data_IF_883646842664
#
_entry.id   IF_883646842664
#
_cell.length_a   1.000
_cell.length_b   1.000
_cell.length_c   1.000
_cell.angle_alpha   90.00
_cell.angle_beta   90.00
_cell.angle_gamma   90.00
#
_symmetry.space_group_name_H-M   'P 1'
#
loop_
_entity.id
_entity.type
_entity.pdbx_description
1 polymer ?
#
# COMPACT_ATOMS: atom_id res chain seq x y z
N UNK A 1 -7.21 30.20 -18.35
CA UNK A 1 -7.62 30.36 -17.33
C UNK A 1 -7.67 29.05 -16.59
N UNK A 2 -6.47 29.21 -14.86
CA UNK A 2 -6.02 28.12 -14.56
C UNK A 2 -7.47 27.67 -13.79
N UNK A 3 -8.36 26.15 -14.10
CA UNK A 3 -8.72 25.47 -13.64
C UNK A 3 -8.45 24.80 -11.75
N UNK A 4 -9.06 26.36 -10.97
CA UNK A 4 -9.42 26.13 -9.52
C UNK A 4 -8.90 25.21 -9.35
N UNK A 5 -8.54 23.87 -8.99
CA UNK A 5 -8.91 22.68 -8.53
C UNK A 5 -8.63 22.76 -7.42
N UNK A 6 -9.45 22.54 -6.13
CA UNK A 6 -8.68 22.64 -4.51
C UNK A 6 -7.96 21.34 -4.48
N UNK A 7 -6.67 21.43 -3.88
CA UNK A 7 -6.00 20.29 -3.74
C UNK A 7 -6.11 19.04 -2.84
N UNK A 8 -5.73 17.76 -3.61
CA UNK A 8 -6.30 16.72 -2.67
C UNK A 8 -4.72 16.11 -1.44
N UNK A 9 -5.38 16.26 -0.19
CA UNK A 9 -4.40 15.91 0.58
C UNK A 9 -4.04 14.45 0.42
N UNK A 10 -2.44 14.06 1.01
CA UNK A 10 -2.24 12.92 0.38
C UNK A 10 -1.28 12.53 1.68
N UNK A 11 -1.81 11.64 3.09
CA UNK A 11 -1.13 11.16 4.09
C UNK A 11 0.01 10.26 3.33
N UNK A 12 1.11 9.99 4.09
CA UNK A 12 1.96 9.05 3.78
C UNK A 12 2.55 9.34 2.73
N UNK A 13 2.74 10.36 2.10
CA UNK A 13 3.22 11.18 0.76
C UNK A 13 4.40 10.50 0.41
N UNK A 14 5.60 10.63 1.61
CA UNK A 14 7.12 10.11 1.42
C UNK A 14 7.28 8.57 1.93
N UNK A 15 5.85 7.84 1.58
CA UNK A 15 6.15 6.63 1.80
C UNK A 15 5.96 6.15 0.29
N UNK A 16 5.85 4.59 0.43
CA UNK A 16 5.95 3.95 -0.95
C UNK A 16 3.81 4.30 -1.56
N UNK A 17 3.05 3.68 -1.09
CA UNK A 17 1.69 4.11 -1.49
C UNK A 17 1.70 5.64 -1.57
N UNK A 18 1.85 6.51 -0.57
CA UNK A 18 1.40 8.05 -0.66
C UNK A 18 2.28 8.69 -1.50
N UNK A 19 3.52 8.43 -2.01
CA UNK A 19 4.29 8.57 -3.05
C UNK A 19 3.80 8.62 -4.58
N UNK A 20 3.31 7.32 -4.15
CA UNK A 20 2.64 6.86 -6.08
C UNK A 20 1.23 7.73 -6.37
N UNK A 21 0.37 7.74 -5.31
CA UNK A 21 -0.61 8.35 -5.13
C UNK A 21 -0.49 10.05 -6.00
N UNK A 22 0.46 10.42 -5.17
CA UNK A 22 0.77 11.76 -4.89
C UNK A 22 2.07 12.46 -6.75
N UNK A 23 2.51 11.34 -6.70
CA UNK A 23 2.76 11.26 -8.73
C UNK A 23 1.94 11.06 -9.39
N UNK A 24 0.92 10.16 -9.55
CA UNK A 24 -0.02 10.18 -9.96
C UNK A 24 -1.26 10.74 -10.36
N UNK A 25 -1.86 11.43 -9.23
CA UNK A 25 -2.69 12.86 -8.86
C UNK A 25 -1.96 14.07 -9.81
N UNK A 26 -0.47 14.47 -9.16
CA UNK A 26 0.40 15.44 -10.48
C UNK A 26 0.35 14.85 -11.85
N UNK A 27 0.44 13.88 -12.29
CA UNK A 27 0.16 13.54 -13.55
C UNK A 27 -0.88 13.55 -13.99
N UNK A 28 -2.05 13.54 -13.16
CA UNK A 28 -3.32 13.98 -13.91
C UNK A 28 -4.05 15.32 -13.36
N UNK A 29 -3.16 16.10 -13.40
CA UNK A 29 -3.05 17.85 -13.28
C UNK A 29 -4.25 17.86 -11.60
N UNK A 30 -4.03 16.98 -10.60
CA UNK A 30 -4.71 17.50 -9.59
C UNK A 30 -3.37 18.14 -8.48
N UNK A 31 -3.62 19.86 -8.15
CA UNK A 31 -2.99 19.87 -7.19
C UNK A 31 -3.00 19.11 -5.88
N UNK A 32 -1.76 18.67 -5.44
CA UNK A 32 -1.47 17.97 -4.20
C UNK A 32 -0.75 18.71 -2.85
N UNK A 33 -1.10 18.16 -2.02
CA UNK A 33 -0.89 18.78 -1.11
C UNK A 33 -0.28 17.48 -0.11
N UNK A 34 0.87 17.32 0.74
CA UNK A 34 1.11 16.48 1.75
C UNK A 34 1.52 16.67 3.30
N UNK A 35 1.11 16.13 3.83
CA UNK A 35 1.35 16.32 5.37
C UNK A 35 2.59 15.61 5.85
N UNK A 36 4.39 16.00 5.95
CA UNK A 36 4.89 15.48 6.19
C UNK A 36 5.32 15.86 7.46
N UNK A 37 6.19 14.78 8.25
CA UNK A 37 6.97 15.15 9.81
C UNK A 37 8.07 16.23 9.62
N UNK A 38 8.99 16.02 8.87
CA UNK A 38 10.13 16.79 8.37
C UNK A 38 10.15 17.39 6.71
N UNK A 39 9.66 18.66 6.77
CA UNK A 39 9.66 19.20 5.14
C UNK A 39 10.91 19.49 4.82
N UNK A 40 12.12 19.02 5.68
CA UNK A 40 13.62 19.18 5.01
C UNK A 40 13.98 18.00 4.78
N UNK A 41 13.45 16.89 4.86
CA UNK A 41 14.11 15.56 4.87
C UNK A 41 14.35 15.56 3.10
N UNK A 42 14.89 14.64 2.94
CA UNK A 42 15.32 14.54 0.94
C UNK A 42 13.84 14.31 0.44
N UNK A 43 13.09 13.31 0.86
CA UNK A 43 11.99 12.85 0.45
C UNK A 43 10.98 13.99 0.46
N UNK A 44 10.71 14.76 1.52
CA UNK A 44 10.02 16.08 1.56
C UNK A 44 10.32 17.00 0.46
N UNK A 45 11.36 17.14 0.28
CA UNK A 45 12.34 17.99 -0.53
C UNK A 45 11.44 17.96 -2.56
N UNK A 46 12.13 16.60 -2.36
CA UNK A 46 12.06 16.07 -4.04
C UNK A 46 10.07 16.11 -3.88
N UNK A 47 9.31 15.95 -2.68
CA UNK A 47 7.78 16.31 -3.32
C UNK A 47 7.87 17.58 -3.55
N UNK A 48 8.23 18.47 -2.44
CA UNK A 48 7.87 20.21 -3.34
C UNK A 48 8.88 20.60 -4.34
N UNK A 49 10.04 19.81 -4.98
CA UNK A 49 10.22 20.60 -6.06
C UNK A 49 9.57 20.01 -7.09
N UNK A 50 8.88 18.77 -7.07
CA UNK A 50 7.95 18.29 -8.22
C UNK A 50 6.41 19.03 -8.09
N UNK A 51 6.34 20.07 -7.19
CA UNK A 51 5.02 21.07 -6.86
C UNK A 51 4.09 20.35 -6.15
N UNK A 52 4.47 19.47 -5.18
CA UNK A 52 3.43 19.03 -3.97
C UNK A 52 3.67 20.24 -3.07
N UNK A 53 2.63 20.69 -2.09
CA UNK A 53 2.41 21.94 -1.63
C UNK A 53 2.78 20.89 0.03
N UNK A 54 3.94 20.98 0.93
CA UNK A 54 4.12 20.50 2.26
C UNK A 54 3.66 21.26 3.36
N UNK A 55 2.80 20.63 4.28
CA UNK A 55 1.93 20.76 5.36
C UNK A 55 3.10 20.29 6.31
N UNK A 56 3.86 20.82 7.18
CA UNK A 56 4.25 20.25 8.14
C UNK A 56 3.67 19.57 9.51
N UNK A 57 3.20 18.73 9.63
CA UNK A 57 2.75 17.71 10.86
C UNK A 57 2.51 16.56 11.32
N UNK A 58 1.62 16.03 11.87
CA UNK A 58 2.11 14.11 12.81
C UNK A 58 0.62 14.14 12.86
N UNK A 59 0.07 12.75 12.55
CA UNK A 59 -0.76 12.14 13.21
C UNK A 59 -0.98 11.80 14.03
N UNK A 60 -0.15 12.10 15.64
CA UNK A 60 -0.52 12.12 16.75
C UNK A 60 -1.31 13.67 17.01
N UNK A 61 -1.18 14.69 16.16
CA UNK A 61 -1.29 15.88 16.48
C UNK A 61 -2.60 16.23 15.79
N UNK A 62 -3.95 16.57 16.15
CA UNK A 62 -5.22 16.47 15.31
C UNK A 62 -5.50 18.23 15.07
N UNK A 63 -4.64 19.10 15.62
CA UNK A 63 -4.69 20.32 14.80
C UNK A 63 -3.58 19.98 13.68
N UNK A 64 -2.40 19.62 13.94
CA UNK A 64 -1.70 19.84 12.23
C UNK A 64 -2.88 18.67 11.20
N UNK A 65 -3.56 18.09 11.47
CA UNK A 65 -4.09 16.97 10.49
C UNK A 65 -5.20 18.34 9.58
N UNK A 66 -6.07 18.93 10.75
CA UNK A 66 -6.75 19.75 10.38
C UNK A 66 -6.15 21.01 10.05
N UNK A 67 -5.00 21.52 9.94
CA UNK A 67 -4.47 22.01 9.11
C UNK A 67 -3.69 21.96 8.08
N UNK A 68 -3.52 20.78 7.94
CA UNK A 68 -3.61 20.14 6.11
C UNK A 68 -4.89 19.84 5.34
N UNK A 69 -5.87 19.58 5.98
CA UNK A 69 -7.23 19.41 5.90
C UNK A 69 -8.02 21.89 5.00
N UNK A 70 -7.22 21.72 5.42
CA UNK A 70 -8.03 24.00 4.97
C UNK A 70 -8.00 23.63 3.40
N UNK A 71 -9.60 23.84 2.96
CA UNK A 71 -9.81 24.15 1.64
C UNK A 71 -9.04 22.97 0.25
N UNK A 72 -8.74 21.34 0.71
CA UNK A 72 -8.70 20.43 0.38
C UNK A 72 -10.31 20.03 0.11
N UNK A 73 -10.21 19.31 -1.59
CA UNK A 73 -10.94 18.45 -2.07
C UNK A 73 -11.33 17.76 -1.55
N UNK A 74 -9.99 16.51 -1.69
CA UNK A 74 -10.63 15.05 -1.18
C UNK A 74 -9.39 14.67 -0.23
N UNK A 75 -9.21 13.40 0.04
CA UNK A 75 -7.96 13.20 1.34
C UNK A 75 -8.03 11.61 0.79
N UNK A 76 -6.47 11.61 0.44
CA UNK A 76 -5.89 10.32 0.62
C UNK A 76 -5.31 9.78 1.64
N UNK A 77 -6.24 8.43 2.78
CA UNK A 77 -5.43 8.03 3.95
C UNK A 77 -5.13 7.24 4.06
N UNK A 78 -3.58 6.76 4.26
CA UNK A 78 -3.01 5.54 4.58
C UNK A 78 -2.43 6.16 6.40
N UNK A 79 -2.15 5.16 6.78
CA UNK A 79 -1.60 4.93 7.93
C UNK A 79 -0.35 4.54 7.73
N UNK A 80 0.89 4.83 8.97
CA UNK A 80 1.92 3.78 8.88
C UNK A 80 1.37 2.58 9.93
N UNK A 81 1.50 1.34 9.37
CA UNK A 81 0.96 0.01 9.61
C UNK A 81 1.84 0.05 11.06
N UNK A 82 1.10 -0.85 12.17
CA UNK A 82 1.91 -1.25 13.70
C UNK A 82 2.32 -2.74 13.02
N UNK A 83 2.04 -3.23 12.17
CA UNK A 83 2.52 -4.74 11.71
C UNK A 83 4.32 -4.10 11.29
N UNK A 84 4.21 -3.05 10.46
CA UNK A 84 6.19 -2.63 10.29
C UNK A 84 6.77 -2.72 11.86
N UNK A 85 6.07 -3.22 12.47
CA UNK A 85 7.13 -3.05 13.63
C UNK A 85 7.33 -2.53 15.08
N UNK A 86 7.84 -2.92 16.02
CA UNK A 86 8.16 -1.99 17.29
C UNK A 86 8.89 -0.94 16.66
N UNK A 87 9.79 -1.04 15.82
CA UNK A 87 10.88 0.37 15.28
C UNK A 87 10.47 1.19 14.51
N UNK A 88 9.03 1.78 14.63
CA UNK A 88 8.35 2.44 14.50
C UNK A 88 7.59 3.02 15.66
N UNK A 89 7.79 2.33 17.05
CA UNK A 89 6.85 2.62 18.27
C UNK A 89 5.16 2.90 17.97
N UNK A 90 4.90 2.05 16.80
CA UNK A 90 3.79 2.09 16.41
C UNK A 90 2.49 1.38 17.54
N UNK A 91 1.54 1.64 17.94
CA UNK A 91 0.55 0.32 18.52
C UNK A 91 -0.67 0.13 17.47
N UNK A 92 -1.09 -1.11 17.32
CA UNK A 92 -2.52 -0.89 16.97
C UNK A 92 -3.74 -0.52 16.92
N UNK A 93 -3.47 0.23 18.41
CA UNK A 93 -4.51 1.71 19.31
C UNK A 93 -4.20 2.68 18.03
N UNK A 94 -2.84 2.93 17.99
CA UNK A 94 -2.27 4.32 17.58
C UNK A 94 -2.77 4.36 16.23
N UNK A 95 -2.68 3.48 15.61
CA UNK A 95 -2.57 3.31 13.98
C UNK A 95 -4.57 3.53 14.04
N UNK A 96 -5.24 2.59 14.47
CA UNK A 96 -6.60 2.96 14.83
C UNK A 96 -6.87 4.77 15.33
N UNK A 97 -6.44 4.99 15.89
CA UNK A 97 -6.28 6.07 16.40
C UNK A 97 -6.38 7.15 15.09
N UNK A 98 -5.42 7.36 14.50
CA UNK A 98 -4.49 8.06 13.55
C UNK A 98 -6.02 8.04 11.96
N UNK A 99 -5.80 6.62 12.10
CA UNK A 99 -7.25 6.22 11.12
C UNK A 99 -8.87 6.86 11.34
N UNK A 100 -9.35 7.00 12.53
CA UNK A 100 -10.56 7.52 12.88
C UNK A 100 -10.34 8.97 12.97
N UNK A 101 -9.06 9.54 13.49
CA UNK A 101 -8.95 11.16 13.46
C UNK A 101 -9.23 11.69 12.20
N UNK A 102 -8.27 10.69 11.62
CA UNK A 102 -8.20 11.32 9.90
C UNK A 102 -10.11 11.52 8.90
N UNK A 103 -10.81 10.60 9.65
CA UNK A 103 -11.39 10.15 8.60
C UNK A 103 -12.87 11.19 9.56
N UNK A 104 -13.10 11.56 10.33
CA UNK A 104 -13.71 12.45 10.91
C UNK A 104 -13.23 13.69 10.85
N UNK A 105 -12.29 14.35 11.00
CA UNK A 105 -11.68 15.10 10.48
C UNK A 105 -12.04 15.85 9.21
N UNK A 106 -12.04 14.99 7.77
CA UNK A 106 -12.70 14.81 6.57
C UNK A 106 -14.12 15.39 6.61
N UNK A 107 -14.57 15.14 7.65
CA UNK A 107 -16.03 15.79 7.69
C UNK A 107 -16.22 17.08 8.39
N UNK A 108 -15.39 16.93 9.27
CA UNK A 108 -15.09 18.18 10.14
C UNK A 108 -14.82 19.49 8.85
N UNK A 109 -13.65 18.65 8.11
CA UNK A 109 -13.52 20.06 6.96
C UNK A 109 -13.93 20.12 6.08
N UNK A 110 -15.24 19.22 5.62
CA UNK A 110 -16.29 19.24 4.70
C UNK A 110 -15.35 18.67 3.45
N UNK A 111 -14.65 17.67 3.50
CA UNK A 111 -13.95 17.22 2.28
C UNK A 111 -14.94 16.15 1.76
N UNK A 112 -14.51 16.91 0.65
CA UNK A 112 -15.97 16.23 -0.36
C UNK A 112 -15.61 14.66 -0.81
N UNK A 113 -14.28 14.08 -0.83
CA UNK A 113 -14.33 12.59 -1.18
C UNK A 113 -12.86 12.21 -0.20
N UNK A 114 -13.09 11.19 0.34
CA UNK A 114 -12.03 10.71 1.52
C UNK A 114 -11.46 9.07 0.59
N UNK A 115 -10.61 8.93 0.28
CA UNK A 115 -9.93 7.51 -0.34
C UNK A 115 -9.14 7.12 0.66
N UNK A 116 -9.92 5.99 1.14
CA UNK A 116 -9.04 4.71 2.40
C UNK A 116 -8.24 4.15 1.83
N UNK A 117 -6.89 3.86 2.13
CA UNK A 117 -6.37 2.47 1.87
C UNK A 117 -6.47 1.39 3.02
N UNK A 118 -6.94 0.43 2.93
CA UNK A 118 -7.18 -0.60 3.94
C UNK A 118 -5.90 -2.02 3.18
N UNK A 119 -6.80 -2.86 3.63
CA UNK A 119 -6.13 -4.43 3.29
C UNK A 119 -6.27 -5.04 2.80
N UNK A 120 -6.57 -6.04 1.57
CA UNK A 120 -7.10 -7.21 1.28
C UNK A 120 -7.20 -8.69 2.16
N UNK A 121 -6.67 -7.97 2.74
CA UNK A 121 -6.79 -9.29 4.49
C UNK A 121 -8.09 -9.29 4.97
N UNK A 122 -8.72 -7.93 5.02
CA UNK A 122 -9.96 -7.44 5.53
C UNK A 122 -11.24 -7.99 4.92
N UNK A 123 -12.59 -8.45 5.51
CA UNK A 123 -13.25 -9.11 5.70
C UNK A 123 -14.24 -9.57 6.39
N UNK A 124 -15.04 -10.82 6.33
CA UNK A 124 -16.37 -10.26 7.82
C UNK A 124 -15.79 -11.12 9.19
N UNK A 125 -14.91 -11.67 9.29
CA UNK A 125 -14.19 -11.85 10.25
C UNK A 125 -12.43 -11.49 11.07
N UNK A 126 -12.05 -11.31 11.66
CA UNK A 126 -11.24 -10.74 12.16
C UNK A 126 -9.95 -11.85 11.84
N UNK A 127 -8.75 -11.47 11.65
CA UNK A 127 -7.98 -12.22 10.84
C UNK A 127 -6.62 -12.56 11.91
N UNK A 128 -7.01 -12.00 13.45
CA UNK A 128 -6.23 -12.45 14.20
C UNK A 128 -4.74 -11.65 14.48
N UNK A 129 -4.60 -10.95 13.77
CA UNK A 129 -3.74 -10.11 13.10
C UNK A 129 -3.37 -8.52 13.17
N UNK A 130 -3.56 -7.93 14.25
CA UNK A 130 -3.80 -6.43 14.88
C UNK A 130 -3.77 -5.24 13.38
N UNK A 131 -2.76 -5.18 13.49
CA UNK A 131 -2.59 -4.36 12.02
C UNK A 131 -3.42 -4.44 10.89
N UNK A 132 -3.83 -5.80 10.24
CA UNK A 132 -5.07 -5.81 9.91
C UNK A 132 -6.99 -5.77 10.12
N UNK A 133 -6.81 -6.27 11.06
CA UNK A 133 -8.16 -6.13 12.06
C UNK A 133 -8.20 -4.67 12.76
N UNK A 134 -7.54 -3.73 12.53
CA UNK A 134 -7.32 -2.09 12.60
C UNK A 134 -8.11 -1.17 11.69
N UNK A 135 -7.71 -1.79 10.87
CA UNK A 135 -7.94 -1.37 9.10
C UNK A 135 -9.44 -1.78 8.90
N UNK A 136 -10.05 -2.90 9.03
CA UNK A 136 -11.68 -3.33 9.74
C UNK A 136 -12.14 -2.07 10.21
N UNK A 137 -11.82 -2.22 11.24
CA UNK A 137 -12.15 -1.16 12.49
C UNK A 137 -12.65 0.30 12.28
N UNK A 138 -11.60 0.45 11.25
CA UNK A 138 -11.36 1.95 10.57
C UNK A 138 -12.70 2.49 9.48
N UNK A 139 -12.28 0.92 8.23
CA UNK A 139 -13.52 0.97 7.71
C UNK A 139 -15.05 0.82 8.18
N UNK A 140 -15.33 0.21 9.22
CA UNK A 140 -16.44 0.32 9.62
C UNK A 140 -16.95 1.69 9.92
N UNK A 141 -15.53 2.16 10.95
CA UNK A 141 -15.80 3.50 11.05
C UNK A 141 -16.43 4.52 10.06
N UNK A 142 -15.61 4.57 9.23
CA UNK A 142 -15.75 5.44 7.82
C UNK A 142 -17.11 5.38 7.04
N UNK A 143 -17.68 4.66 7.23
CA UNK A 143 -19.07 3.58 6.94
C UNK A 143 -20.33 4.47 7.86
N UNK A 144 -19.93 4.94 8.72
CA UNK A 144 -21.23 5.38 9.50
C UNK A 144 -20.85 7.13 9.47
N UNK A 145 -20.04 7.69 8.56
CA UNK A 145 -19.72 9.54 8.69
C UNK A 145 -20.26 9.82 7.58
N UNK A 146 -21.29 10.86 7.33
CA UNK A 146 -21.44 11.16 6.25
C UNK A 146 -20.72 12.54 5.13
N UNK A 147 -20.10 11.26 4.94
CA UNK A 147 -18.42 11.61 3.59
C UNK A 147 -18.91 11.16 2.67
N UNK A 148 -18.59 11.39 1.52
CA UNK A 148 -18.42 9.97 0.47
C UNK A 148 -16.92 9.46 0.51
N UNK A 149 -17.34 7.99 0.84
CA UNK A 149 -15.60 7.23 0.87
C UNK A 149 -15.29 6.51 -0.30
N UNK A 150 -14.57 6.34 -0.22
CA UNK A 150 -13.87 5.01 -1.20
C UNK A 150 -12.71 4.62 -0.43
N UNK A 151 -13.34 2.53 -0.17
CA UNK A 151 -12.26 2.21 0.21
C UNK A 151 -11.13 1.25 -0.61
N UNK A 152 -10.24 1.46 -0.64
CA UNK A 152 -9.27 0.53 -1.40
C UNK A 152 -8.77 -0.84 -0.24
N UNK A 153 -9.00 -1.88 -0.79
CA UNK A 153 -8.03 -3.02 -0.28
C UNK A 153 -6.62 -3.78 -1.21
N UNK A 154 -5.51 -3.14 -1.22
CA UNK A 154 -4.79 -3.22 -1.77
C UNK A 154 -4.04 -5.11 -1.58
N UNK A 155 -3.80 -5.63 -2.49
CA UNK A 155 -2.96 -6.95 -2.11
C UNK A 155 -1.67 -7.12 -1.78
N UNK A 156 -0.48 -8.00 -1.80
CA UNK A 156 0.30 -8.05 -1.51
C UNK A 156 1.10 -7.40 -2.63
N UNK A 157 2.42 -5.97 -2.25
CA UNK A 157 3.18 -5.49 -3.07
C UNK A 157 4.18 -6.41 -3.43
N UNK A 158 4.27 -6.22 -4.87
CA UNK A 158 5.26 -6.19 -5.74
C UNK A 158 6.91 -6.45 -4.82
N UNK A 159 6.98 -4.89 -4.50
CA UNK A 159 7.95 -4.56 -3.44
C UNK A 159 8.27 -5.48 -2.25
N UNK A 160 7.37 -5.83 -1.97
CA UNK A 160 7.41 -6.96 -0.57
C UNK A 160 8.30 -8.16 -1.18
N UNK A 161 8.38 -8.68 -2.26
CA UNK A 161 8.90 -10.35 -2.79
C UNK A 161 10.26 -9.45 -2.76
N UNK A 162 11.02 -8.41 -2.71
CA UNK A 162 12.18 -7.90 -3.07
C UNK A 162 12.70 -7.75 -1.54
N UNK A 163 12.41 -8.00 -0.17
CA UNK A 163 12.69 -7.81 0.83
C UNK A 163 13.56 -8.50 1.19
N UNK A 164 14.58 -8.03 2.37
CA UNK A 164 15.66 -9.13 2.64
C UNK A 164 15.07 -10.11 3.81
N UNK A 165 15.78 -11.29 3.21
CA UNK A 165 15.12 -12.45 4.15
C UNK A 165 14.58 -13.63 3.48
N UNK A 166 14.50 -13.26 2.37
CA UNK A 166 13.30 -13.77 1.43
C UNK A 166 14.25 -15.10 0.53
N UNK A 167 15.71 -14.36 0.63
CA UNK A 167 16.90 -15.28 0.23
C UNK A 167 16.96 -15.37 -1.30
N UNK A 168 16.85 -13.84 -2.01
CA UNK A 168 17.40 -13.16 -3.55
C UNK A 168 18.90 -13.07 -3.13
N UNK A 169 19.45 -13.09 -2.59
CA UNK A 169 21.31 -12.63 -1.67
C UNK A 169 21.88 -13.73 -2.08
N UNK A 170 21.01 -15.02 -1.59
CA UNK A 170 21.41 -16.31 -1.80
C UNK A 170 21.13 -17.17 -2.79
N UNK A 171 20.80 -16.56 -4.04
CA UNK A 171 19.84 -17.06 -5.16
C UNK A 171 19.47 -18.25 -4.89
N UNK A 172 18.42 -18.06 -4.16
CA UNK A 172 17.27 -18.70 -3.97
C UNK A 172 15.64 -17.94 -3.97
N UNK A 173 14.55 -18.35 -4.04
CA UNK A 173 13.13 -17.53 -2.95
C UNK A 173 12.57 -18.18 -2.07
N UNK A 174 12.44 -17.53 -1.02
CA UNK A 174 11.96 -18.34 0.13
C UNK A 174 10.43 -17.50 0.61
N UNK A 175 9.15 -17.86 0.30
CA UNK A 175 7.93 -17.12 0.57
C UNK A 175 6.61 -17.76 1.07
N UNK A 176 5.63 -17.76 1.45
CA UNK A 176 4.68 -18.13 2.37
C UNK A 176 3.65 -19.31 1.51
N UNK A 177 3.68 -19.18 0.45
CA UNK A 177 2.42 -19.75 -0.27
C UNK A 177 3.29 -20.98 -0.86
N UNK A 178 1.85 -21.82 -1.16
CA UNK A 178 2.19 -23.20 -1.82
C UNK A 178 2.90 -22.91 -3.27
N UNK A 179 3.34 -23.69 -3.70
CA UNK A 179 4.24 -24.05 -4.93
C UNK A 179 2.85 -23.78 -5.94
N UNK A 180 1.81 -24.49 -6.55
CA UNK A 180 1.12 -24.58 -7.18
C UNK A 180 -0.32 -23.40 -6.66
N UNK A 181 -0.24 -22.69 -5.66
CA UNK A 181 -1.10 -21.83 -5.22
C UNK A 181 -1.13 -20.51 -5.74
N UNK A 182 -2.14 -20.10 -6.13
CA UNK A 182 -2.32 -18.18 -7.02
C UNK A 182 -2.41 -17.51 -5.79
N UNK A 183 -1.84 -16.28 -6.10
CA UNK A 183 -1.45 -14.96 -5.02
C UNK A 183 -1.58 -13.76 -6.05
N UNK A 184 -2.52 -12.96 -5.84
CA UNK A 184 -2.76 -11.73 -6.30
C UNK A 184 -1.56 -10.60 -5.75
N UNK A 185 -0.83 -10.00 -7.14
CA UNK A 185 0.10 -8.79 -6.68
C UNK A 185 -0.09 -7.26 -6.72
N UNK A 186 0.07 -6.69 -6.15
CA UNK A 186 -0.19 -5.06 -6.91
C UNK A 186 1.33 -4.31 -7.28
N UNK A 187 1.76 -3.73 -7.86
CA UNK A 187 2.46 -2.99 -8.18
C UNK A 187 2.18 -1.45 -7.23
N UNK A 188 2.76 -0.95 -6.22
CA UNK A 188 2.66 0.41 -5.63
C UNK A 188 2.55 1.30 -6.40
N UNK A 189 3.10 1.50 -7.50
CA UNK A 189 2.82 2.35 -8.91
C UNK A 189 1.02 2.55 -9.43
N UNK A 190 0.62 1.07 -9.50
CA UNK A 190 -0.66 1.13 -9.67
C UNK A 190 -1.66 1.74 -8.57
N UNK A 191 -1.34 1.38 -7.51
CA UNK A 191 -2.37 2.18 -6.21
C UNK A 191 -2.53 3.77 -6.77
N UNK A 192 -1.43 4.44 -6.82
CA UNK A 192 -1.24 6.04 -7.27
C UNK A 192 -2.55 6.34 -8.30
N UNK A 193 -2.34 5.35 -9.69
CA UNK A 193 -3.35 5.22 -10.97
C UNK A 193 -4.91 5.07 -10.34
N UNK A 194 -4.88 3.86 -9.65
CA UNK A 194 -6.37 4.07 -9.04
C UNK A 194 -6.72 5.15 -8.69
N UNK A 195 -5.93 5.70 -7.65
CA UNK A 195 -6.53 6.81 -6.64
C UNK A 195 -7.09 8.09 -7.44
N UNK A 196 -5.82 8.13 -8.55
CA UNK A 196 -6.36 9.13 -9.85
C UNK A 196 -7.42 9.14 -10.21
N UNK A 197 -8.00 7.57 -10.73
CA UNK A 197 -8.90 7.78 -11.32
C UNK A 197 -10.21 7.66 -10.59
N UNK A 198 -10.22 7.65 -9.04
CA UNK A 198 -11.23 7.16 -7.89
C UNK A 198 -11.23 8.61 -7.81
N UNK A 199 -10.41 9.74 -7.93
CA UNK A 199 -10.99 10.94 -7.88
C UNK A 199 -11.35 12.04 -9.13
N UNK A 200 -11.14 11.24 -10.28
CA UNK A 200 -11.74 11.85 -11.13
C UNK A 200 -13.30 11.25 -11.81
N UNK A 201 -13.35 10.21 -11.19
CA UNK A 201 -15.08 9.62 -10.91
C UNK A 201 -15.39 9.46 -9.80
N UNK A 202 -15.75 10.60 -8.90
CA UNK A 202 -16.16 10.26 -7.38
C UNK A 202 -17.66 9.95 -7.50
N UNK A 203 -18.31 10.05 -8.76
CA UNK A 203 -19.70 9.75 -8.57
C UNK A 203 -19.95 8.00 -9.17
N UNK A 204 -18.91 7.43 -9.72
CA UNK A 204 -19.02 6.21 -9.61
C UNK A 204 -18.36 5.12 -8.76
N UNK A 205 -17.25 5.43 -8.23
CA UNK A 205 -16.18 5.12 -7.37
C UNK A 205 -16.90 5.49 -5.53
N UNK A 206 -17.68 6.49 -5.47
CA UNK A 206 -18.38 6.66 -4.18
C UNK A 206 -18.82 5.68 -3.65
N UNK A 207 -19.02 4.99 -2.22
CA UNK A 207 -19.29 4.03 -1.56
C UNK A 207 -19.03 2.81 -2.04
N UNK A 208 -17.87 2.83 -2.73
CA UNK A 208 -17.15 1.59 -3.14
C UNK A 208 -16.17 1.31 -1.91
N UNK A 209 -16.16 -0.01 -2.58
CA UNK A 209 -15.24 -0.90 -1.38
C UNK A 209 -14.26 -2.20 -2.74
N UNK A 210 -13.12 -1.79 -3.18
CA UNK A 210 -12.56 -2.25 -4.19
C UNK A 210 -11.08 -2.70 -3.77
N UNK A 211 -11.30 -4.12 -4.00
CA UNK A 211 -10.02 -5.03 -4.26
C UNK A 211 -8.71 -4.28 -5.06
N UNK A 212 -7.65 -4.60 -4.87
CA UNK A 212 -6.62 -3.90 -5.37
C UNK A 212 -5.38 -4.72 -5.94
N UNK A 213 -5.53 -5.18 -7.25
CA UNK A 213 -4.09 -6.30 -7.47
C UNK A 213 -4.10 -5.59 -9.08
N UNK A 214 -2.36 -6.15 -9.43
CA UNK A 214 -1.99 -6.23 -10.76
C UNK A 214 -2.12 -7.39 -11.70
N UNK A 215 -1.60 -8.35 -10.51
CA UNK A 215 -1.20 -9.62 -11.29
C UNK A 215 -1.19 -10.90 -10.59
N UNK A 216 -1.36 -12.09 -10.88
CA UNK A 216 -1.70 -13.37 -10.36
C UNK A 216 -0.48 -14.41 -10.63
N UNK A 217 0.62 -14.53 -9.54
CA UNK A 217 1.41 -15.65 -9.85
C UNK A 217 1.08 -17.01 -8.69
N UNK A 218 1.85 -18.03 -9.01
CA UNK A 218 2.12 -19.14 -8.62
C UNK A 218 3.52 -18.86 -7.53
N UNK A 219 3.86 -19.81 -6.72
CA UNK A 219 5.34 -19.85 -6.79
C UNK A 219 6.22 -20.37 -7.61
N UNK A 220 5.86 -21.48 -8.56
CA UNK A 220 6.05 -21.96 -9.28
C UNK A 220 6.59 -20.63 -10.94
N UNK A 221 5.55 -19.59 -10.78
CA UNK A 221 5.95 -18.66 -11.87
C UNK A 221 6.62 -17.55 -11.08
N UNK A 222 6.79 -17.20 -9.93
CA UNK A 222 8.09 -16.52 -9.62
C UNK A 222 9.00 -17.21 -9.53
N UNK A 223 9.19 -18.46 -9.38
CA UNK A 223 10.57 -19.31 -9.76
C UNK A 223 10.78 -18.92 -11.24
N UNK A 224 10.29 -18.99 -11.86
CA UNK A 224 10.59 -18.98 -13.49
C UNK A 224 10.66 -17.22 -13.64
N UNK A 225 9.98 -16.20 -13.72
CA UNK A 225 9.93 -14.75 -13.39
C UNK A 225 11.53 -14.60 -12.50
N UNK A 226 12.02 -15.05 -11.06
CA UNK A 226 13.32 -14.42 -10.59
C UNK A 226 13.96 -15.06 -11.66
N UNK A 227 14.08 -16.30 -11.89
CA UNK A 227 15.39 -16.86 -13.09
C UNK A 227 15.32 -15.97 -14.12
N UNK A 228 14.50 -15.96 -14.94
CA UNK A 228 14.82 -15.03 -15.73
C UNK A 228 15.30 -13.62 -15.77
N UNK A 229 15.12 -13.05 -14.67
CA UNK A 229 15.45 -11.51 -14.58
C UNK A 229 16.59 -11.69 -14.37
N UNK A 230 17.17 -12.79 -13.42
CA UNK A 230 18.20 -13.21 -12.96
C UNK A 230 19.48 -13.55 -14.14
N UNK A 231 19.03 -13.90 -14.83
CA UNK A 231 19.73 -14.89 -16.22
C UNK A 231 20.44 -15.81 -15.27
N UNK A 232 20.05 -16.57 -14.11
CA UNK A 232 20.42 -17.63 -13.35
C UNK A 232 19.46 -18.13 -12.45
N UNK A 233 19.75 -19.29 -12.71
CA UNK A 233 18.83 -20.10 -11.56
C UNK A 233 17.87 -19.60 -10.28
N UNK A 234 16.91 -19.15 -9.95
CA UNK A 234 16.41 -18.76 -8.85
C UNK A 234 15.06 -20.04 -7.97
N UNK A 235 15.36 -20.23 -7.19
CA UNK A 235 14.56 -22.18 -7.20
C UNK A 235 13.58 -21.31 -5.59
N UNK A 236 12.50 -21.66 -5.88
CA UNK A 236 11.48 -21.24 -4.87
C UNK A 236 11.11 -22.18 -4.17
N UNK A 237 11.19 -22.31 -3.00
CA UNK A 237 10.72 -22.63 -1.70
C UNK A 237 9.71 -22.32 -0.75
N UNK A 238 9.19 -22.98 -0.17
CA UNK A 238 7.78 -22.17 0.77
C UNK A 238 9.34 -22.27 2.49
N UNK A 239 8.74 -21.54 2.48
CA UNK A 239 9.80 -21.43 4.24
C UNK A 239 9.19 -22.60 5.09
N UNK A 240 10.47 -23.23 5.72
CA UNK A 240 10.24 -24.48 6.69
C UNK A 240 9.85 -24.57 7.71
N UNK A 241 8.93 -25.53 7.92
CA UNK A 241 8.56 -25.56 9.59
C UNK A 241 9.18 -25.13 10.89
N UNK A 242 10.25 -25.51 10.75
CA UNK A 242 11.78 -24.86 11.42
C UNK A 242 11.75 -23.39 11.52
N UNK A 243 11.97 -22.77 10.24
CA UNK A 243 11.81 -20.99 10.24
C UNK A 243 10.41 -20.65 10.72
N UNK A 244 9.28 -21.09 10.46
CA UNK A 244 7.96 -20.80 11.04
C UNK A 244 7.52 -21.16 12.71
N UNK A 245 8.14 -22.26 13.33
CA UNK A 245 8.21 -22.34 14.36
C UNK A 245 9.01 -21.46 15.54
N UNK A 246 9.91 -20.67 14.67
CA UNK A 246 10.80 -19.86 15.35
C UNK A 246 10.40 -19.01 15.41
N UNK A 247 8.89 -17.85 14.28
CA UNK A 247 8.23 -16.79 14.07
C UNK A 247 7.21 -16.86 13.49
N UNK A 248 6.20 -16.56 15.28
CA UNK A 248 5.13 -16.60 15.42
C UNK A 248 4.16 -15.61 14.38
N UNK A 249 4.79 -14.55 14.00
CA UNK A 249 3.98 -14.13 12.53
C UNK A 249 4.22 -14.51 11.55
N UNK A 250 5.13 -15.12 11.25
CA UNK A 250 5.54 -15.80 9.82
C UNK A 250 4.29 -16.77 9.73
N UNK A 251 4.49 -17.82 10.87
CA UNK A 251 3.63 -18.67 10.82
C UNK A 251 1.88 -18.24 10.65
N UNK A 252 1.66 -17.25 11.59
CA UNK A 252 0.27 -16.62 11.18
C UNK A 252 -0.12 -16.04 10.15
N UNK A 253 0.77 -15.49 9.07
CA UNK A 253 0.99 -14.65 7.79
C UNK A 253 1.06 -16.32 7.28
N UNK A 254 1.62 -17.20 7.22
CA UNK A 254 1.68 -18.28 6.21
C UNK A 254 0.34 -18.98 6.34
N UNK A 255 -0.83 -19.56 7.54
CA UNK A 255 -1.65 -19.64 7.88
C UNK A 255 -3.00 -18.91 7.07
N UNK A 256 -2.78 -17.78 7.65
CA UNK A 256 -3.83 -16.50 6.43
C UNK A 256 -3.14 -16.74 4.83
N UNK A 257 -2.62 -17.18 4.79
CA UNK A 257 -2.21 -17.53 2.89
C UNK A 257 -2.70 -19.21 3.01
N UNK A 258 -2.76 -19.80 3.72
CA UNK A 258 -2.87 -21.16 3.59
C UNK A 258 -4.92 -20.91 3.73
N UNK A 259 -5.34 -20.40 3.88
CA UNK A 259 -6.65 -20.60 4.28
C UNK A 259 -7.41 -19.78 2.83
N UNK A 260 -6.88 -18.92 2.06
CA UNK A 260 -7.18 -18.07 0.83
C UNK A 260 -7.23 -16.30 1.59
N UNK A 261 -7.15 -16.19 2.66
CA UNK A 261 -7.13 -14.85 3.37
C UNK A 261 -6.26 -13.59 2.39
N UNK A 262 -4.99 -14.05 2.03
CA UNK A 262 -4.54 -13.24 1.71
C UNK A 262 -3.63 -13.35 0.35
N UNK A 263 -4.46 -14.40 -0.47
CA UNK A 263 -4.22 -14.43 -1.99
C UNK A 263 -5.06 -13.95 -2.80
N UNK A 264 -5.58 -12.54 -2.17
CA UNK A 264 -6.39 -11.40 -3.07
C UNK A 264 -7.68 -12.58 -3.96
N UNK A 265 -9.01 -11.08 -3.92
CA UNK A 265 -9.39 -12.10 -5.26
C UNK A 265 -10.16 -10.81 -6.10
N UNK A 266 -9.25 -9.76 -6.37
CA UNK A 266 -9.73 -8.72 -7.10
C UNK A 266 -9.56 -9.33 -8.21
N UNK A 267 -10.88 -8.81 -9.28
CA UNK A 267 -11.23 -8.96 -10.72
C UNK A 267 -10.21 -7.96 -11.75
N UNK A 268 -9.03 -8.38 -12.12
CA UNK A 268 -8.03 -7.86 -12.45
C UNK A 268 -8.77 -7.47 -14.42
N UNK A 269 -9.65 -7.84 -14.81
CA UNK A 269 -10.11 -7.35 -16.22
C UNK A 269 -11.33 -6.23 -15.83
N UNK A 270 -12.21 -5.78 -14.80
CA UNK A 270 -12.58 -4.69 -14.02
C UNK A 270 -11.60 -3.58 -13.95
N UNK A 271 -10.47 -4.21 -13.26
CA UNK A 271 -9.57 -3.08 -12.78
C UNK A 271 -8.63 -2.86 -14.10
N UNK A 272 -8.59 -3.68 -14.95
CA UNK A 272 -7.84 -2.83 -16.51
C UNK A 272 -8.36 -2.06 -17.09
N UNK A 273 -10.07 -2.33 -16.93
CA UNK A 273 -11.01 -1.34 -17.35
C UNK A 273 -11.07 0.31 -16.71
N UNK A 274 -10.35 0.49 -15.41
CA UNK A 274 -10.18 1.24 -15.19
C UNK A 274 -8.19 2.07 -15.06
N UNK A 275 -7.67 1.00 -15.37
CA UNK A 275 -6.20 1.59 -15.27
C UNK A 275 -5.66 0.26 -16.78
N UNK A 276 -6.04 0.80 -17.52
CA UNK A 276 -5.47 -0.09 -18.72
C UNK A 276 -3.66 -0.45 -18.54
N UNK A 277 -3.20 0.28 -18.13
CA UNK A 277 -1.73 -0.40 -17.64
C UNK A 277 -1.49 -0.80 -17.08
N UNK A 278 -1.99 -1.87 -16.21
CA UNK A 278 -2.28 -2.37 -15.50
C UNK A 278 -0.58 -3.38 -15.35
N UNK A 279 0.33 -3.32 -14.18
CA UNK A 279 1.58 -4.15 -14.50
C UNK A 279 1.44 -5.28 -13.83
N UNK A 280 1.86 -6.33 -15.16
CA UNK A 280 2.43 -7.67 -14.65
C UNK A 280 3.74 -7.59 -13.56
N UNK A 281 3.96 -8.75 -13.32
CA UNK A 281 4.93 -9.10 -11.89
C UNK A 281 6.31 -9.15 -13.01
N UNK A 282 6.04 -9.74 -14.44
CA UNK A 282 7.12 -9.55 -14.95
C UNK A 282 7.34 -8.72 -15.96
N UNK A 283 6.54 -7.50 -16.27
CA UNK A 283 6.96 -6.50 -16.93
C UNK A 283 7.15 -5.16 -15.57
N UNK A 284 7.27 -5.27 -14.70
CA UNK A 284 7.17 -5.02 -13.34
C UNK A 284 8.90 -5.07 -13.00
N UNK A 285 9.37 -6.44 -13.07
CA UNK A 285 10.69 -6.64 -13.07
C UNK A 285 11.64 -6.09 -13.76
N UNK A 286 11.10 -5.89 -15.28
CA UNK A 286 11.75 -5.54 -16.30
C UNK A 286 11.73 -4.43 -16.71
N UNK A 287 11.21 -3.42 -15.66
CA UNK A 287 10.51 -1.69 -15.86
C UNK A 287 10.90 -1.06 -14.24
N UNK A 288 10.21 -0.47 -13.56
CA UNK A 288 10.22 -0.05 -12.54
C UNK A 288 10.81 -0.66 -11.17
N UNK A 289 10.63 -1.97 -11.03
CA UNK A 289 11.29 -3.06 -10.19
C UNK A 289 12.50 -3.43 -11.08
N UNK A 290 12.83 -3.15 -11.76
CA UNK A 290 14.67 -3.79 -11.95
C UNK A 290 15.86 -3.30 -10.90
N UNK A 291 15.99 -1.77 -10.86
CA UNK A 291 16.81 -1.73 -10.42
C UNK A 291 16.73 -2.60 -8.41
N UNK A 292 15.43 -2.45 -7.89
CA UNK A 292 15.73 -3.05 -6.55
C UNK A 292 15.50 -4.49 -6.73
N UNK A 293 15.13 -4.68 -7.65
CA UNK A 293 15.17 -6.20 -7.75
C UNK A 293 16.90 -7.06 -7.97
N UNK A 294 17.87 -6.00 -8.76
CA UNK A 294 19.15 -5.72 -8.71
C UNK A 294 19.68 -5.73 -7.57
N UNK A 295 19.17 -4.71 -6.68
CA UNK A 295 19.89 -4.68 -5.18
C UNK A 295 19.30 -5.96 -4.52
N UNK A 296 18.34 -6.49 -4.30
CA UNK A 296 18.28 -7.81 -3.65
C UNK A 296 18.67 -8.69 -3.82
N UNK A 297 19.22 -8.76 -5.25
CA UNK A 297 19.82 -9.80 -5.31
C UNK A 297 21.75 -9.97 -4.72
N UNK A 298 22.07 -8.94 -4.24
CA UNK A 298 23.44 -8.37 -3.36
C UNK A 298 23.07 -7.90 -2.16
N UNK A 299 21.80 -7.48 -1.62
CA UNK A 299 21.77 -7.49 -0.26
C UNK A 299 21.54 -8.38 0.53
N UNK A 300 23.04 -9.15 1.35
CA UNK A 300 22.51 -9.93 2.41
C UNK A 300 21.86 -9.40 3.81
N UNK A 301 20.49 -9.93 4.36
CA UNK A 301 20.17 -9.60 5.69
C UNK A 301 18.79 -10.45 5.47
N UNK A 302 18.69 -10.59 7.03
CA UNK A 302 17.34 -11.39 8.11
C UNK A 302 16.36 -10.46 7.58
N UNK A 303 15.06 -11.64 7.46
CA UNK A 303 13.40 -11.03 7.34
C UNK A 303 13.46 -10.09 8.22
N UNK A 304 13.55 -8.84 8.01
CA UNK A 304 13.11 -7.46 8.84
C UNK A 304 11.69 -7.20 8.34
N UNK A 305 10.65 -6.59 8.94
CA UNK A 305 9.60 -6.15 8.41
C UNK A 305 9.43 -4.80 8.86
N UNK A 306 10.33 -3.98 8.29
CA UNK A 306 10.32 -2.68 8.82
C UNK A 306 11.53 -2.12 7.19
N UNK A 307 11.13 -1.12 6.86
CA UNK A 307 11.84 -0.63 5.82
C UNK A 307 12.53 0.63 6.54
N UNK A 308 14.16 0.68 6.09
CA UNK A 308 14.18 1.80 6.25
C UNK A 308 14.04 3.07 5.68
#
# INVERSE_FOLDING_TARGET
>A
MSDNKQPILVFGATGQQGGSVASALLEAGWPVRALVRNPQSAKSIALNDVGVELVQGDFACVQSIREGMKGVRGVFSVQPSSGQGPDLGLTDEEELRYGIAIADLAVESAVQHLVYSSSGAVGDQPTGMGHFDTKARIEAHIRTLPIIATVIRPVAFMEMLLMPGFGLDQGQFNFFVKRDQPMQLLAVEDIGKFVAAIFADSGHFGGATIEVASDTVTGRELEALFTEAAGRPIPYARFSDEVLSANPFLAELTELFDAGRLTGKANLDALRETNPNLQSFRSWLNGTGREAFQKALGTAGAWDYGYA
#
